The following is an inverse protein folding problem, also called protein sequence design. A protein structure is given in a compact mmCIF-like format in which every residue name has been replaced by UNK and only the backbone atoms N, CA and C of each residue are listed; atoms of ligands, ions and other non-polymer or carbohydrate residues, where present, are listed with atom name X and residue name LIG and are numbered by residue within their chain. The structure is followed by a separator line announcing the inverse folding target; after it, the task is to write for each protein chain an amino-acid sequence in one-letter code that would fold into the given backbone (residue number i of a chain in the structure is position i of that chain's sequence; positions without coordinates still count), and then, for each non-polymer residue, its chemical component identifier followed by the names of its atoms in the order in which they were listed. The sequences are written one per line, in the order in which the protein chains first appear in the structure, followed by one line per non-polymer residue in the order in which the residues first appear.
data_IF_630199716188
#
_entry.id   IF_630199716188
#
_cell.length_a   1.000
_cell.length_b   1.000
_cell.length_c   1.000
_cell.angle_alpha   90.00
_cell.angle_beta   90.00
_cell.angle_gamma   90.00
#
_symmetry.space_group_name_H-M   'P 1'
#
loop_
_entity.id
_entity.type
_entity.pdbx_description
1 polymer ?
#
# COMPACT_ATOMS: atom_id res chain seq x y z
N UNK A 1 -0.82 -15.95 -1.75
CA UNK A 1 0.47 -16.51 -1.12
C UNK A 1 0.83 -15.57 -0.46
N UNK A 2 1.60 -16.29 0.97
CA UNK A 2 2.52 -15.78 2.21
C UNK A 2 3.31 -16.09 1.63
N UNK A 3 4.64 -15.42 1.64
CA UNK A 3 5.99 -15.41 1.83
C UNK A 3 6.79 -14.89 2.85
N UNK A 4 7.09 -15.41 3.83
CA UNK A 4 7.84 -15.31 5.19
C UNK A 4 9.47 -15.38 4.83
N UNK A 5 10.13 -14.20 4.75
CA UNK A 5 11.45 -14.10 4.96
C UNK A 5 12.58 -13.26 6.10
N UNK A 6 13.03 -14.04 6.84
CA UNK A 6 14.18 -13.76 7.96
C UNK A 6 15.31 -13.31 7.84
N UNK A 7 15.62 -11.70 8.47
CA UNK A 7 16.73 -11.16 8.25
C UNK A 7 17.23 -10.63 6.73
N UNK A 8 15.54 -10.23 6.08
CA UNK A 8 15.40 -9.93 4.46
C UNK A 8 16.04 -8.29 4.36
N UNK A 9 16.56 -8.23 3.13
CA UNK A 9 17.11 -7.15 3.12
C UNK A 9 16.09 -5.88 2.10
N UNK A 10 15.61 -4.98 2.54
CA UNK A 10 14.97 -3.73 2.40
C UNK A 10 15.19 -3.02 1.23
N UNK A 11 16.65 -3.02 0.57
CA UNK A 11 17.18 -2.14 -0.86
C UNK A 11 16.58 -1.91 -1.50
N UNK A 12 15.45 -3.05 -2.15
CA UNK A 12 14.47 -2.95 -2.95
C UNK A 12 13.00 -2.52 -2.44
N UNK A 13 13.23 -1.88 -1.71
CA UNK A 13 11.93 -1.47 -0.91
C UNK A 13 12.13 -0.20 -0.06
N UNK A 14 13.31 0.55 -0.82
CA UNK A 14 12.87 1.80 -0.42
C UNK A 14 14.07 2.55 -1.52
N UNK A 15 13.46 3.60 -2.28
CA UNK A 15 13.98 4.19 -3.63
C UNK A 15 15.58 4.90 -3.71
N UNK A 16 16.25 5.13 -1.89
CA UNK A 16 17.09 5.34 -1.99
C UNK A 16 18.22 4.28 -1.91
N UNK A 17 18.09 3.38 -2.26
CA UNK A 17 18.71 1.99 -2.36
C UNK A 17 19.84 1.82 -1.22
N UNK A 18 19.15 2.10 -0.28
CA UNK A 18 20.14 2.26 1.11
C UNK A 18 19.38 0.17 1.59
N UNK A 19 20.97 0.17 1.96
CA UNK A 19 21.32 -1.20 2.44
C UNK A 19 20.86 -1.86 3.87
N UNK A 20 19.49 -1.51 3.90
CA UNK A 20 18.27 -1.76 5.38
C UNK A 20 18.29 -3.36 5.36
N UNK A 21 18.03 -3.91 6.14
CA UNK A 21 18.04 -5.40 6.79
C UNK A 21 16.31 -5.14 7.62
N UNK A 22 15.62 -5.90 7.77
CA UNK A 22 15.14 -6.28 8.82
C UNK A 22 14.62 -7.79 9.43
N UNK A 23 14.76 -8.07 10.73
CA UNK A 23 14.19 -9.45 10.90
C UNK A 23 13.18 -10.33 10.29
N UNK A 24 12.49 -9.62 10.20
CA UNK A 24 11.37 -10.37 9.34
C UNK A 24 10.68 -9.60 7.84
N UNK A 25 10.58 -10.15 6.98
CA UNK A 25 9.78 -9.44 5.79
C UNK A 25 8.41 -10.29 5.67
N UNK A 26 7.27 -9.74 5.48
CA UNK A 26 6.14 -10.62 5.17
C UNK A 26 5.61 -10.11 3.75
N UNK A 27 5.77 -10.72 2.78
CA UNK A 27 4.75 -10.63 1.70
C UNK A 27 3.82 -11.12 1.14
N UNK A 28 2.39 -10.61 0.96
CA UNK A 28 1.12 -11.18 0.99
C UNK A 28 0.69 -10.80 -0.09
N UNK A 29 -0.06 -11.87 -0.93
CA UNK A 29 -1.07 -11.46 -2.13
C UNK A 29 -2.52 -11.43 -1.72
N UNK A 30 -3.35 -11.41 -0.51
CA UNK A 30 -4.31 -11.30 0.17
C UNK A 30 -4.86 -10.93 0.93
N UNK A 31 -5.67 -10.48 1.94
CA UNK A 31 -6.01 -10.32 3.28
C UNK A 31 -6.01 -11.71 3.89
N UNK A 32 -6.37 -12.73 3.56
CA UNK A 32 -6.29 -13.80 4.21
C UNK A 32 -5.18 -14.47 4.28
N UNK A 33 -4.36 -14.31 3.33
CA UNK A 33 -2.42 -14.47 4.39
C UNK A 33 -2.47 -13.79 5.20
N UNK A 34 -2.86 -13.16 5.81
CA UNK A 34 -2.50 -11.84 6.97
C UNK A 34 -3.33 -12.70 8.39
N UNK A 35 -4.45 -13.78 8.17
CA UNK A 35 -5.33 -14.23 9.59
C UNK A 35 -4.62 -15.42 10.16
N UNK A 36 -3.29 -15.85 9.52
CA UNK A 36 -2.55 -16.67 10.53
C UNK A 36 -1.28 -16.13 10.80
N UNK A 37 -0.74 -14.98 10.13
CA UNK A 37 0.12 -14.52 10.51
C UNK A 37 0.33 -13.43 12.03
N UNK A 38 1.07 -14.12 13.20
CA UNK A 38 1.57 -13.69 14.18
C UNK A 38 2.47 -13.02 14.22
N UNK A 39 2.43 -11.27 14.48
CA UNK A 39 3.31 -10.42 14.68
C UNK A 39 3.46 -10.22 15.95
N UNK A 40 4.79 -10.06 16.64
CA UNK A 40 5.03 -10.23 17.68
C UNK A 40 6.12 -8.69 17.59
N UNK A 41 5.72 -7.83 18.30
CA UNK A 41 6.83 -6.76 18.42
C UNK A 41 6.29 -5.83 17.97
N UNK A 42 7.42 -4.87 17.34
CA UNK A 42 7.19 -3.55 16.33
C UNK A 42 7.05 -4.24 14.92
N UNK A 43 6.26 -3.38 14.22
CA UNK A 43 5.77 -3.73 12.55
C UNK A 43 5.87 -2.33 12.03
N UNK A 44 6.24 -2.67 10.60
CA UNK A 44 6.28 -1.32 9.58
C UNK A 44 5.28 -1.98 8.33
N UNK A 45 4.31 -1.25 7.69
CA UNK A 45 3.85 -1.52 6.97
C UNK A 45 4.57 -0.43 5.87
N UNK A 46 4.87 -1.25 4.62
CA UNK A 46 5.63 -0.68 3.39
C UNK A 46 5.60 -0.70 1.74
N UNK A 47 5.02 0.09 1.14
CA UNK A 47 4.72 -0.07 0.10
C UNK A 47 6.47 0.23 -0.96
N UNK A 48 6.33 0.42 -1.83
CA UNK A 48 7.75 0.99 -2.84
C UNK A 48 8.80 1.71 -1.91
N UNK A 49 8.26 2.32 -0.81
CA UNK A 49 9.67 2.93 0.59
C UNK A 49 10.04 3.73 -0.25
N UNK A 50 9.21 4.87 -0.97
CA UNK A 50 9.53 6.09 -1.65
C UNK A 50 9.22 7.21 -0.69
N UNK A 51 8.42 7.48 0.22
CA UNK A 51 8.24 8.26 1.16
C UNK A 51 9.20 7.82 2.50
N UNK A 52 9.97 6.91 2.68
CA UNK A 52 10.85 6.62 3.51
C UNK A 52 12.16 6.45 3.50
N UNK A 53 13.36 6.84 4.91
CA UNK A 53 14.90 6.83 5.01
C UNK A 53 14.88 6.09 6.46
N UNK A 54 15.54 4.64 5.86
CA UNK A 54 16.20 3.69 6.64
C UNK A 54 17.69 5.03 7.24
N UNK A 55 17.63 5.21 8.67
CA UNK A 55 18.59 5.82 9.37
C UNK A 55 19.02 4.66 10.13
N UNK A 56 18.97 3.77 10.03
CA UNK A 56 20.00 2.56 10.83
C UNK A 56 20.10 1.28 9.73
N UNK A 57 20.70 0.50 9.59
CA UNK A 57 21.13 -0.47 9.08
C UNK A 57 20.47 -1.67 9.31
N UNK A 58 19.65 -2.12 10.14
CA UNK A 58 18.16 -2.99 10.63
C UNK A 58 17.67 -2.49 11.75
N UNK A 59 16.04 -2.82 11.05
CA UNK A 59 14.76 -2.73 11.37
C UNK A 59 14.77 -3.47 12.11
N UNK A 60 14.66 -3.78 13.23
CA UNK A 60 13.87 -4.40 14.89
C UNK A 60 12.87 -4.57 14.45
N UNK A 61 12.34 -5.73 13.75
CA UNK A 61 11.29 -6.07 13.87
C UNK A 61 10.37 -6.46 12.09
N UNK A 62 9.05 -6.84 11.94
CA UNK A 62 8.30 -7.26 11.30
C UNK A 62 8.05 -6.12 9.31
N UNK A 63 8.27 -6.48 9.22
CA UNK A 63 7.90 -5.58 7.69
C UNK A 63 7.16 -6.00 7.17
N UNK A 64 5.98 -5.38 6.69
CA UNK A 64 4.73 -5.88 6.43
C UNK A 64 4.68 -5.69 4.35
N UNK A 65 4.46 -6.18 3.60
CA UNK A 65 5.12 -5.72 2.31
C UNK A 65 3.71 -5.84 1.17
N UNK A 66 3.09 -5.29 1.15
CA UNK A 66 1.34 -5.99 0.14
C UNK A 66 1.64 -6.45 -1.20
N UNK A 67 1.45 -7.57 -2.06
CA UNK A 67 1.79 -7.76 -3.50
C UNK A 67 0.20 -8.59 -3.74
N UNK A 68 -1.27 -7.61 -2.85
CA UNK A 68 -2.33 -7.59 -3.70
C UNK A 68 -2.42 -7.03 -5.24
N UNK A 69 -3.00 -7.97 -5.91
CA UNK A 69 -2.53 -7.29 -7.36
C UNK A 69 -4.11 -7.06 -8.21
N UNK A 70 -4.97 -7.59 -7.16
CA UNK A 70 -6.76 -7.28 -7.72
C UNK A 70 -6.91 -5.96 -8.52
N UNK A 71 -7.44 -6.12 -9.47
CA UNK A 71 -7.95 -4.89 -9.88
C UNK A 71 -10.26 -5.28 -10.62
N UNK A 72 -10.14 -4.75 -10.19
CA UNK A 72 -11.88 -5.31 -10.38
C UNK A 72 -12.67 -4.03 -10.09
N UNK A 73 -13.46 -3.90 -11.41
CA UNK A 73 -14.99 -3.07 -11.65
C UNK A 73 -15.86 -3.56 -10.55
N UNK A 74 -16.15 -2.50 -9.75
CA UNK A 74 -17.65 -2.88 -9.22
C UNK A 74 -19.16 -2.35 -9.82
N UNK A 75 -18.64 -1.04 -10.26
CA UNK A 75 -19.95 -0.31 -11.35
C UNK A 75 -19.22 0.65 -12.36
N UNK A 76 -19.86 1.51 -12.96
CA UNK A 76 -19.80 1.95 -14.00
C UNK A 76 -18.39 3.14 -13.61
N UNK A 77 -18.18 3.65 -12.56
CA UNK A 77 -17.46 4.75 -11.59
C UNK A 77 -16.83 4.09 -11.13
N UNK A 78 -17.04 3.21 -10.26
CA UNK A 78 -16.11 2.59 -9.48
C UNK A 78 -15.58 1.34 -9.56
N UNK A 79 -13.67 1.40 -9.13
CA UNK A 79 -12.70 0.25 -9.32
C UNK A 79 -11.96 -0.09 -7.90
N UNK A 80 -12.62 -1.20 -7.23
CA UNK A 80 -11.22 -1.47 -6.73
C UNK A 80 -9.96 -2.36 -7.17
N UNK A 81 -9.02 -1.59 -6.17
CA UNK A 81 -7.93 -1.83 -6.62
C UNK A 81 -6.64 -2.02 -5.50
N UNK A 82 -6.05 -3.50 -5.41
CA UNK A 82 -5.34 -3.50 -4.48
C UNK A 82 -3.91 -3.35 -4.16
N UNK A 83 -4.03 -2.72 -2.97
CA UNK A 83 -2.95 -2.40 -2.23
C UNK A 83 -1.45 -2.32 -3.09
N UNK A 84 -1.20 -3.78 -3.25
CA UNK A 84 0.36 -3.82 -4.13
C UNK A 84 0.58 -3.00 -5.34
N UNK A 85 -0.55 -2.87 -6.17
CA UNK A 85 -0.04 -2.23 -7.33
C UNK A 85 0.70 -0.60 -7.25
N UNK A 86 1.33 -0.87 -8.61
CA UNK A 86 2.01 0.64 -8.37
C UNK A 86 0.89 1.86 -8.65
N UNK A 87 1.05 2.79 -7.93
CA UNK A 87 0.32 3.79 -8.62
C UNK A 87 -0.22 4.02 -9.27
N UNK A 88 0.87 4.48 -10.40
CA UNK A 88 1.49 4.55 -11.80
C UNK A 88 0.59 4.15 -12.62
N UNK A 89 0.44 2.31 -12.60
CA UNK A 89 -0.24 1.42 -13.10
C UNK A 89 -1.37 1.45 -13.04
N UNK A 90 -1.89 2.53 -11.51
CA UNK A 90 -3.58 2.35 -11.20
C UNK A 90 -3.92 3.48 -11.80
N UNK A 91 -3.39 5.19 -12.14
CA UNK A 91 -3.65 6.29 -12.87
C UNK A 91 -3.82 5.43 -14.42
N UNK A 92 -2.71 4.48 -14.93
CA UNK A 92 -2.78 4.25 -16.37
C UNK A 92 -4.05 3.37 -17.05
N UNK A 93 -4.25 2.67 -15.32
CA UNK A 93 -5.69 1.56 -16.08
C UNK A 93 -6.91 2.23 -16.01
N UNK A 94 -7.08 3.49 -15.04
CA UNK A 94 -8.33 4.42 -14.65
C UNK A 94 -8.69 5.13 -15.97
N UNK A 95 -7.33 5.89 -16.19
CA UNK A 95 -7.46 6.38 -17.84
C UNK A 95 -8.04 5.76 -19.05
N UNK A 96 -7.41 4.62 -19.08
CA UNK A 96 -7.51 3.51 -20.65
C UNK A 96 -9.17 3.58 -20.29
N UNK A 97 -9.43 2.89 -19.30
CA UNK A 97 -11.51 2.83 -18.91
C UNK A 97 -12.10 4.28 -19.07
N UNK A 98 -11.46 5.11 -18.92
CA UNK A 98 -11.88 6.67 -19.25
C UNK A 98 -12.72 6.92 -17.93
N UNK A 99 -12.31 6.44 -16.94
CA UNK A 99 -12.47 7.10 -15.24
C UNK A 99 -11.43 8.23 -15.03
N UNK A 100 -11.81 8.77 -15.37
CA UNK A 100 -11.10 10.34 -15.25
C UNK A 100 -10.69 11.06 -13.54
N UNK A 101 -9.78 11.80 -13.24
CA UNK A 101 -9.16 12.43 -12.44
C UNK A 101 -8.59 12.27 -11.03
N UNK A 102 -7.50 10.99 -12.05
CA UNK A 102 -5.93 11.08 -11.17
C UNK A 102 -5.27 10.97 -11.86
N UNK A 103 -5.41 11.67 -13.06
CA UNK A 103 -4.17 12.22 -13.95
C UNK A 103 -3.05 13.08 -13.77
N UNK A 104 -3.23 13.74 -12.59
CA UNK A 104 -2.70 15.13 -11.78
C UNK A 104 -1.05 14.02 -11.37
N UNK A 105 -2.05 12.85 -10.41
CA UNK A 105 -1.10 11.89 -9.92
C UNK A 105 -0.25 11.10 -10.46
N UNK A 106 -0.23 11.03 -11.38
CA UNK A 106 0.27 9.93 -12.51
C UNK A 106 1.93 10.56 -12.00
N UNK A 107 3.17 9.36 -12.58
CA UNK A 107 3.92 9.29 -12.27
C UNK A 107 4.66 9.53 -10.33
N UNK A 108 3.57 9.73 -9.01
CA UNK A 108 3.84 9.75 -8.27
C UNK A 108 4.37 8.65 -7.72
N UNK A 109 5.40 8.39 -7.39
CA UNK A 109 5.59 6.95 -6.56
C UNK A 109 5.47 5.93 -5.58
N UNK A 110 5.14 5.26 -5.67
CA UNK A 110 4.62 4.29 -4.35
C UNK A 110 3.71 3.57 -4.81
N UNK A 111 2.56 2.59 -4.02
CA UNK A 111 1.62 1.95 -4.09
C UNK A 111 -0.09 2.13 -3.83
N UNK A 112 -0.49 1.52 -4.51
CA UNK A 112 -1.73 2.00 -4.32
C UNK A 112 -2.43 2.02 -2.99
N UNK A 113 -2.30 1.16 -2.09
CA UNK A 113 -2.41 1.28 -0.53
C UNK A 113 -1.49 2.09 0.04
N UNK A 114 -0.20 2.63 -0.25
CA UNK A 114 0.69 3.70 0.84
C UNK A 114 0.12 5.08 0.13
N UNK A 115 -0.69 5.40 -1.03
CA UNK A 115 -0.94 6.26 -1.78
C UNK A 115 -2.29 6.62 -1.07
N UNK A 116 -3.41 5.85 0.06
CA UNK A 116 -4.21 5.96 0.39
C UNK A 116 -3.96 6.59 1.39
N UNK A 117 -2.37 6.05 2.44
CA UNK A 117 -2.12 5.93 3.52
C UNK A 117 -1.91 7.33 3.53
N UNK A 118 -1.39 8.21 2.85
CA UNK A 118 -0.39 9.51 2.79
C UNK A 118 -1.05 10.74 2.27
N UNK A 119 -2.19 10.38 1.63
CA UNK A 119 -3.14 11.47 0.78
C UNK A 119 -2.57 12.09 -0.46
N UNK A 120 -1.71 11.10 -1.01
CA UNK A 120 -1.02 11.48 -2.15
C UNK A 120 -1.82 12.74 -3.18
N UNK A 121 -0.60 13.85 -3.08
CA UNK A 121 -1.15 15.11 -3.77
C UNK A 121 -0.09 16.14 -4.77
N UNK A 122 -0.74 16.04 -6.26
CA UNK A 122 0.00 17.03 -6.76
C UNK A 122 -1.12 17.75 -7.58
N UNK A 123 -0.25 18.94 -8.24
CA UNK A 123 -0.87 19.90 -9.34
C UNK A 123 -2.69 20.21 -8.73
N UNK A 124 -2.67 20.26 -7.46
CA UNK A 124 -3.92 20.76 -6.79
C UNK A 124 -5.29 19.80 -6.79
N UNK A 125 -4.70 18.31 -7.37
CA UNK A 125 -5.32 17.42 -6.56
C UNK A 125 -4.79 16.17 -5.65
N UNK A 126 -5.69 15.75 -5.33
CA UNK A 126 -5.35 14.91 -4.05
C UNK A 126 -5.97 13.54 -4.36
N UNK A 127 -5.11 12.02 -3.92
CA UNK A 127 -5.83 10.85 -4.15
C UNK A 127 -7.52 10.90 -2.90
N UNK A 128 -7.40 10.91 -2.39
CA UNK A 128 -8.71 11.55 -1.32
C UNK A 128 -9.93 12.02 -2.03
N UNK A 129 -9.74 12.66 -2.93
CA UNK A 129 -10.98 13.38 -4.12
C UNK A 129 -11.35 11.97 -4.77
N UNK A 130 -10.45 11.11 -4.84
CA UNK A 130 -11.36 10.15 -5.99
C UNK A 130 -11.55 8.74 -4.76
N UNK A 131 -10.98 8.83 -3.43
CA UNK A 131 -11.40 7.76 -2.49
C UNK A 131 -12.77 7.75 -2.31
N UNK A 132 -13.61 6.60 -2.43
CA UNK A 132 -15.04 6.62 -1.87
C UNK A 132 -14.87 5.38 -0.74
N UNK A 133 -13.69 4.37 -0.49
CA UNK A 133 -13.68 3.93 0.90
C UNK A 133 -11.95 3.54 0.68
N UNK A 134 -11.86 2.95 1.88
CA UNK A 134 -10.56 2.01 1.99
C UNK A 134 -10.64 0.71 2.99
N UNK A 135 -10.47 -0.33 2.56
CA UNK A 135 -10.75 -1.78 2.97
C UNK A 135 -9.23 -2.05 3.50
N UNK A 136 -9.20 -2.26 4.94
CA UNK A 136 -8.46 -2.60 5.66
C UNK A 136 -8.16 -4.05 6.43
N UNK A 137 -7.29 -4.42 6.75
CA UNK A 137 -7.21 -5.54 7.71
C UNK A 137 -6.66 -5.62 8.93
N UNK A 138 -7.60 -5.61 10.53
CA UNK A 138 -7.21 -5.41 11.51
C UNK A 138 -6.12 -6.55 12.08
N UNK A 139 -5.12 -6.02 12.39
CA UNK A 139 -4.20 -7.18 12.38
C UNK A 139 -4.13 -8.45 13.99
N UNK A 140 -5.04 -6.90 14.80
CA UNK A 140 -5.23 -7.39 16.40
C UNK A 140 -6.37 -8.39 16.21
N UNK A 141 -7.47 -8.28 15.83
CA UNK A 141 -8.39 -8.59 15.73
C UNK A 141 -8.60 -9.83 14.80
N UNK A 142 -7.76 -9.47 13.79
CA UNK A 142 -8.31 -10.57 12.31
C UNK A 142 -9.62 -10.41 11.67
N UNK A 143 -9.85 -9.10 11.23
CA UNK A 143 -10.79 -8.80 10.69
C UNK A 143 -10.74 -8.21 9.44
N UNK A 144 -11.60 -8.20 8.72
CA UNK A 144 -11.85 -7.13 7.71
C UNK A 144 -12.51 -5.31 8.15
N UNK A 145 -11.92 -4.58 8.12
CA UNK A 145 -12.18 -3.43 8.54
C UNK A 145 -12.27 -2.48 6.74
N UNK A 146 -13.49 -1.56 6.68
CA UNK A 146 -13.41 -1.15 5.63
C UNK A 146 -14.11 0.77 6.04
N UNK A 147 -13.13 1.87 6.14
CA UNK A 147 -13.08 2.75 6.43
C UNK A 147 -13.97 3.58 4.85
N UNK A 148 -14.85 4.89 5.37
CA UNK A 148 -15.73 5.26 4.12
C UNK A 148 -14.76 6.37 4.25
N UNK A 149 -15.32 7.32 2.79
CA UNK A 149 -14.12 8.66 3.22
C UNK A 149 -14.19 9.68 3.99
N UNK A 150 -15.35 9.66 4.88
CA UNK A 150 -15.23 10.31 5.74
C UNK A 150 -15.05 9.97 6.77
N UNK A 151 -14.54 8.48 7.11
CA UNK A 151 -14.23 7.70 8.48
C UNK A 151 -12.11 8.20 7.78
N UNK A 152 -11.70 8.53 6.99
CA UNK A 152 -10.43 8.79 6.51
C UNK A 152 -9.49 10.07 6.79
N UNK A 153 -10.41 11.11 7.16
CA UNK A 153 -10.14 12.80 7.34
C UNK A 153 -8.98 13.07 6.68
N UNK A 154 -9.20 12.97 5.55
CA UNK A 154 -8.32 13.88 4.87
C UNK A 154 -8.59 14.87 4.80
N UNK A 155 -7.75 16.37 4.89
CA UNK A 155 -7.89 17.59 5.08
C UNK A 155 -6.39 17.96 5.39
#
# INVERSE_FOLDING_TARGET
MLKITDNASLRRLNTFGINATCDTLIEYTSAKDLADVKICGSFLNIGLGSNMLFVKPHYRGTVLHSKIADFEMLDDRTVRVGAGIEWDDTVARTVKMKLYGLENLSLIPGQTGSAAVQNIGAYGAEAGDRIVSVETYDLKDHKKVVFSHDDLHYG
#
